data_IF_099246519744
#
_entry.id   IF_099246519744
#
_cell.length_a   1.000
_cell.length_b   1.000
_cell.length_c   1.000
_cell.angle_alpha   90.00
_cell.angle_beta   90.00
_cell.angle_gamma   90.00
#
_symmetry.space_group_name_H-M   'P 1'
#
loop_
_entity.id
_entity.type
_entity.pdbx_description
1 polymer ?
#
# COMPACT_ATOMS: atom_id res chain seq x y z
N UNK A 1 3.91 14.81 -19.60
CA UNK A 1 4.22 14.30 -18.30
C UNK A 1 3.75 12.74 -18.51
N UNK A 2 4.38 12.59 -17.41
CA UNK A 2 4.10 11.50 -17.08
C UNK A 2 2.86 10.67 -16.00
N UNK A 3 2.18 10.14 -15.75
CA UNK A 3 1.15 9.80 -15.08
C UNK A 3 1.41 10.25 -13.73
N UNK A 4 2.73 9.61 -12.81
CA UNK A 4 3.43 10.27 -11.80
C UNK A 4 3.21 11.18 -11.47
N UNK A 5 4.08 12.55 -12.81
CA UNK A 5 3.88 13.83 -12.80
C UNK A 5 2.87 14.80 -12.88
N UNK A 6 1.57 13.74 -13.54
CA UNK A 6 -0.12 14.41 -13.22
C UNK A 6 -0.11 14.38 -11.68
N UNK A 7 -0.47 13.40 -11.50
CA UNK A 7 -0.68 12.63 -10.08
C UNK A 7 -0.02 13.26 -8.75
N UNK A 8 1.01 13.65 -8.86
CA UNK A 8 1.85 14.27 -7.95
C UNK A 8 1.27 16.07 -7.81
N UNK A 9 1.20 16.52 -9.35
CA UNK A 9 0.59 17.64 -9.68
C UNK A 9 -1.23 18.29 -9.24
N UNK A 10 -1.76 16.67 -9.02
CA UNK A 10 -2.76 16.95 -8.57
C UNK A 10 -2.74 17.15 -7.21
N UNK A 11 -2.40 16.56 -6.49
CA UNK A 11 -1.94 16.32 -5.12
C UNK A 11 -1.93 17.68 -4.83
N UNK A 12 -0.91 18.60 -5.24
CA UNK A 12 -0.17 19.78 -4.98
C UNK A 12 -1.40 20.84 -5.14
N UNK A 13 -2.55 20.73 -6.22
CA UNK A 13 -3.37 21.31 -6.56
C UNK A 13 -4.40 21.20 -5.19
N UNK A 14 -4.77 20.04 -4.84
CA UNK A 14 -6.02 19.79 -3.51
C UNK A 14 -5.12 20.41 -2.35
N UNK A 15 -3.72 20.16 -2.00
CA UNK A 15 -3.41 20.75 -0.70
C UNK A 15 -3.19 22.39 -1.12
N UNK A 16 -3.14 22.81 -2.03
CA UNK A 16 -3.19 24.13 -2.31
C UNK A 16 -4.35 24.86 -2.04
N UNK A 17 -5.87 23.84 -2.26
CA UNK A 17 -7.48 24.47 -1.90
C UNK A 17 -7.42 24.40 -0.81
N UNK A 18 -7.29 23.55 -0.21
CA UNK A 18 -8.12 22.82 1.24
C UNK A 18 -7.16 22.60 2.05
N UNK A 19 -5.72 23.50 1.62
CA UNK A 19 -4.68 23.51 2.96
C UNK A 19 -5.26 23.65 4.04
N UNK A 20 -6.32 24.07 5.08
CA UNK A 20 -6.59 24.15 6.16
C UNK A 20 -7.14 22.93 6.40
N UNK A 21 -8.02 21.82 5.83
CA UNK A 21 -8.61 20.33 6.10
C UNK A 21 -7.60 19.64 6.17
N UNK A 22 -6.16 20.04 5.85
CA UNK A 22 -5.02 19.52 6.46
C UNK A 22 -5.09 18.97 8.07
N UNK A 23 -5.42 20.32 8.59
CA UNK A 23 -5.54 20.59 10.24
C UNK A 23 -7.10 19.81 10.66
N UNK A 24 -7.98 20.22 10.06
CA UNK A 24 -9.15 20.08 10.97
C UNK A 24 -10.26 19.15 9.87
N UNK A 25 -9.86 18.21 8.68
CA UNK A 25 -10.83 17.14 8.49
C UNK A 25 -9.65 15.96 8.15
N UNK A 26 -10.03 14.98 9.02
CA UNK A 26 -9.71 13.85 9.27
C UNK A 26 -9.57 12.94 8.08
N UNK A 27 -10.38 13.04 7.39
CA UNK A 27 -10.68 12.06 6.35
C UNK A 27 -9.65 12.92 4.93
N UNK A 28 -9.56 14.13 5.15
CA UNK A 28 -8.64 15.08 3.76
C UNK A 28 -7.21 14.39 4.40
N UNK A 29 -6.94 14.55 5.35
CA UNK A 29 -5.71 14.64 5.84
C UNK A 29 -5.35 12.77 5.65
N UNK A 30 -5.91 12.05 5.62
CA UNK A 30 -5.74 10.51 5.37
C UNK A 30 -5.84 9.82 4.37
N UNK A 31 -6.78 10.73 3.39
CA UNK A 31 -6.85 10.69 1.45
C UNK A 31 -5.86 10.93 1.03
N UNK A 32 -5.28 11.93 1.42
CA UNK A 32 -3.90 12.64 0.85
C UNK A 32 -2.47 11.64 1.18
N UNK A 33 -2.80 11.46 2.49
CA UNK A 33 -1.70 10.67 2.95
C UNK A 33 -1.59 9.43 2.64
N UNK A 34 -2.73 8.58 2.15
CA UNK A 34 -2.63 7.35 1.50
C UNK A 34 -2.32 7.53 0.14
N UNK A 35 -2.78 8.28 -0.59
CA UNK A 35 -2.29 8.75 -2.25
C UNK A 35 -1.02 8.98 -1.77
N UNK A 36 -0.46 9.84 -1.13
CA UNK A 36 1.03 10.19 -1.25
C UNK A 36 1.94 8.91 -0.77
N UNK A 37 1.54 8.14 0.03
CA UNK A 37 1.93 6.92 0.44
C UNK A 37 2.02 5.95 -0.84
N UNK A 38 1.04 5.47 -1.91
CA UNK A 38 0.90 5.00 -2.63
C UNK A 38 1.90 5.78 -4.04
N UNK A 39 1.51 6.63 -3.88
CA UNK A 39 3.14 7.44 -5.13
C UNK A 39 4.19 6.85 -4.72
N UNK A 40 4.77 7.09 -3.72
CA UNK A 40 5.82 7.43 -3.20
C UNK A 40 6.50 5.54 -3.83
N UNK A 41 5.72 4.95 -3.15
CA UNK A 41 6.10 3.47 -3.54
C UNK A 41 6.26 3.12 -5.07
N UNK A 42 5.15 3.75 -5.77
CA UNK A 42 5.05 3.53 -7.09
C UNK A 42 6.30 4.49 -7.49
N UNK A 43 6.50 6.02 -7.32
CA UNK A 43 7.94 6.43 -7.66
C UNK A 43 9.42 5.75 -7.26
N UNK A 44 9.39 4.57 -6.28
CA UNK A 44 10.21 3.59 -5.72
C UNK A 44 10.26 2.61 -6.62
N UNK A 45 9.49 2.10 -7.57
CA UNK A 45 9.23 0.95 -8.66
C UNK A 45 9.88 1.43 -9.81
N UNK A 46 9.54 2.86 -10.17
CA UNK A 46 10.32 3.25 -11.70
C UNK A 46 11.37 3.62 -11.32
N UNK A 47 12.20 4.57 -10.40
CA UNK A 47 13.13 5.45 -10.20
C UNK A 47 14.28 4.00 -9.97
N UNK A 48 13.96 2.85 -8.98
CA UNK A 48 14.53 2.08 -8.95
C UNK A 48 14.81 1.18 -10.29
N UNK A 49 13.95 1.08 -10.97
CA UNK A 49 13.85 -0.06 -11.80
C UNK A 49 13.12 -1.87 -11.43
N UNK A 50 12.73 -1.83 -10.79
CA UNK A 50 12.36 -2.72 -9.83
C UNK A 50 11.22 -3.63 -10.33
N UNK A 51 10.59 -2.84 -11.03
CA UNK A 51 9.25 -3.69 -11.63
C UNK A 51 9.14 -4.60 -11.95
N UNK A 52 10.20 -5.54 -12.64
CA UNK A 52 10.51 -6.68 -13.47
C UNK A 52 11.19 -7.77 -11.80
N UNK A 53 11.04 -7.17 -10.82
CA UNK A 53 11.74 -8.47 -9.95
C UNK A 53 10.34 -8.34 -8.64
N UNK A 54 10.93 -9.14 -7.88
CA UNK A 54 9.73 -9.68 -6.39
C UNK A 54 9.24 -8.60 -5.59
N UNK A 55 10.20 -7.45 -5.82
CA UNK A 55 10.44 -6.50 -5.08
C UNK A 55 8.95 -5.91 -5.77
N UNK A 56 8.46 -5.53 -7.45
CA UNK A 56 7.51 -5.14 -7.88
C UNK A 56 6.35 -5.74 -7.41
N UNK A 57 6.22 -6.97 -7.16
CA UNK A 57 5.07 -7.70 -7.01
C UNK A 57 4.25 -7.33 -5.35
N UNK A 58 5.48 -7.05 -3.93
CA UNK A 58 5.32 -6.66 -3.21
C UNK A 58 4.64 -5.33 -3.38
N UNK A 59 5.04 -4.35 -4.29
CA UNK A 59 4.80 -3.13 -4.25
C UNK A 59 3.10 -2.68 -4.89
N UNK A 60 3.06 -3.30 -5.96
CA UNK A 60 1.95 -4.23 -6.69
C UNK A 60 0.58 -4.14 -5.72
N UNK A 61 1.17 -5.02 -4.47
CA UNK A 61 0.22 -5.88 -3.81
C UNK A 61 0.14 -4.73 -2.98
N UNK A 62 0.49 -3.71 -2.28
CA UNK A 62 0.91 -2.86 -1.48
C UNK A 62 -0.09 -2.03 -1.69
N UNK A 63 0.04 -1.22 -3.16
CA UNK A 63 -0.53 -0.02 -3.66
C UNK A 63 -2.12 -0.44 -3.48
N UNK A 64 -2.52 -1.92 -3.85
CA UNK A 64 -3.97 -2.68 -4.27
C UNK A 64 -4.25 -2.61 -3.11
N UNK A 65 -4.13 -3.04 -1.96
CA UNK A 65 -4.65 -3.00 -1.03
C UNK A 65 -4.55 -1.49 0.65
N UNK A 66 -3.86 -0.59 -0.02
CA UNK A 66 -4.03 0.34 0.29
C UNK A 66 -5.28 1.48 -0.61
N UNK A 67 -5.60 1.33 -1.56
CA UNK A 67 -6.45 1.83 -2.66
C UNK A 67 -7.47 0.98 -2.08
N UNK A 68 -7.81 -0.04 -1.77
CA UNK A 68 -9.17 -0.85 -1.03
C UNK A 68 -9.63 -0.64 0.00
N UNK A 69 -8.17 -0.48 0.98
CA UNK A 69 -8.76 0.25 2.36
C UNK A 69 -9.06 1.67 2.37
N UNK A 70 -8.72 2.81 1.18
CA UNK A 70 -9.57 4.05 1.25
C UNK A 70 -11.06 3.81 1.14
N UNK A 71 -11.37 2.96 -0.14
CA UNK A 71 -12.61 2.93 -0.68
C UNK A 71 -13.29 2.26 0.23
N UNK A 72 -12.78 1.21 0.92
CA UNK A 72 -13.64 0.41 1.82
C UNK A 72 -14.39 1.39 2.87
N UNK A 73 -12.89 2.44 3.65
CA UNK A 73 -13.60 3.90 4.43
C UNK A 73 -14.95 4.31 4.05
N UNK A 74 -14.71 5.09 3.00
CA UNK A 74 -15.39 5.86 2.68
C UNK A 74 -17.19 4.88 2.59
N UNK A 75 -16.96 3.73 2.04
CA UNK A 75 -18.06 3.04 1.81
C UNK A 75 -19.28 2.73 3.65
N UNK A 76 -17.76 2.40 4.68
CA UNK A 76 -18.20 2.81 6.08
C UNK A 76 -18.38 3.85 6.78
N UNK A 77 -17.81 4.58 6.78
CA UNK A 77 -18.40 6.64 6.89
C UNK A 77 -19.66 6.50 6.76
N UNK A 78 -20.56 5.96 6.61
CA UNK A 78 -22.46 6.12 6.58
C UNK A 78 -22.33 5.18 7.84
N UNK A 79 -22.08 4.11 8.45
CA UNK A 79 -22.54 3.58 9.73
C UNK A 79 -21.03 4.23 10.70
N UNK A 80 -19.81 4.23 10.43
CA UNK A 80 -19.11 4.16 11.51
C UNK A 80 -18.30 5.77 10.78
N UNK A 81 -18.45 6.88 11.14
CA UNK A 81 -18.50 8.42 11.01
C UNK A 81 -17.02 9.02 11.77
N UNK A 82 -16.42 8.08 12.43
CA UNK A 82 -15.69 8.11 13.07
C UNK A 82 -14.31 7.43 12.25
N UNK A 83 -14.82 6.85 11.61
CA UNK A 83 -13.81 5.83 11.37
C UNK A 83 -12.03 5.89 10.20
N UNK A 84 -11.80 7.37 10.07
CA UNK A 84 -10.69 7.36 9.75
C UNK A 84 -10.11 8.23 10.76
N UNK A 85 -10.40 9.01 11.99
CA UNK A 85 -9.82 8.88 12.57
C UNK A 85 -9.17 7.66 13.57
N UNK A 86 -10.14 6.32 13.76
CA UNK A 86 -10.38 5.02 13.97
C UNK A 86 -8.80 4.68 13.20
N UNK A 87 -8.83 4.63 11.44
CA UNK A 87 -7.82 4.53 11.16
C UNK A 87 -6.50 4.41 11.69
N UNK A 88 -6.31 6.21 11.73
CA UNK A 88 -4.98 6.60 12.01
C UNK A 88 -4.74 6.30 13.85
N UNK A 89 -5.39 5.86 14.55
CA UNK A 89 -5.24 5.38 16.04
C UNK A 89 -4.92 4.24 15.98
N UNK A 90 -5.47 3.45 15.02
CA UNK A 90 -5.33 1.82 14.56
C UNK A 90 -3.52 1.53 14.13
N UNK A 91 -3.41 2.89 13.18
CA UNK A 91 -2.05 2.46 12.67
C UNK A 91 -0.86 2.57 13.67
N UNK A 92 -1.09 3.98 14.71
CA UNK A 92 0.07 4.27 15.24
C UNK A 92 0.22 3.01 16.50
N UNK A 93 -1.35 2.55 16.94
CA UNK A 93 -1.37 1.26 18.15
C UNK A 93 -0.31 0.59 17.25
N UNK A 94 -0.13 0.09 16.22
CA UNK A 94 0.68 -0.67 15.97
C UNK A 94 1.98 -0.22 16.35
N UNK A 95 2.49 0.63 16.33
CA UNK A 95 4.23 0.85 16.90
C UNK A 95 3.94 0.72 18.20
N UNK A 96 2.77 1.29 19.28
CA UNK A 96 3.01 0.62 20.69
C UNK A 96 3.75 -0.76 20.75
N UNK A 97 2.99 -1.87 20.34
CA UNK A 97 3.10 -2.98 19.89
C UNK A 97 4.60 -2.74 19.74
N UNK A 98 5.23 -2.96 18.55
CA UNK A 98 6.54 -3.15 18.61
C UNK A 98 7.40 -2.37 19.58
N UNK A 99 7.09 -1.07 19.83
CA UNK A 99 8.08 -0.30 21.04
C UNK A 99 8.03 -1.04 22.52
N UNK A 100 6.82 -1.30 22.93
CA UNK A 100 6.36 -2.59 23.94
C UNK A 100 7.50 -3.81 23.83
N UNK A 101 7.90 -4.30 22.67
CA UNK A 101 8.24 -5.34 22.52
C UNK A 101 9.94 -5.33 22.33
N UNK A 102 10.00 -4.30 21.78
CA UNK A 102 11.82 -3.44 21.89
C UNK A 102 12.01 -3.15 23.49
N UNK A 103 11.00 -2.47 24.40
CA UNK A 103 11.81 -2.31 25.49
C UNK A 103 11.60 -3.75 26.36
N UNK A 104 10.65 -4.71 26.26
CA UNK A 104 10.96 -5.81 27.05
C UNK A 104 12.10 -6.67 26.48
N UNK A 105 12.62 -6.79 25.46
CA UNK A 105 13.60 -7.89 24.70
C UNK A 105 15.02 -6.49 24.80
N UNK A 106 15.41 -5.49 24.59
CA UNK A 106 16.12 -4.22 24.82
C UNK A 106 17.39 -5.00 24.11
N UNK A 107 16.54 -4.97 22.19
CA UNK A 107 17.74 -5.77 21.55
C UNK A 107 18.84 -4.47 21.47
N UNK A 108 20.10 -5.11 20.56
CA UNK A 108 20.84 -4.22 20.81
C UNK A 108 21.04 -3.22 19.20
N UNK A 109 20.30 -1.94 19.39
CA UNK A 109 19.72 -1.43 18.26
C UNK A 109 20.89 -0.50 17.36
N UNK A 110 21.58 -0.63 17.91
CA UNK A 110 22.26 0.18 16.49
C UNK A 110 23.00 -0.17 15.24
N UNK A 111 22.31 -1.22 14.76
CA UNK A 111 22.19 -2.00 13.88
C UNK A 111 21.12 -2.30 12.91
N UNK A 112 19.86 -1.46 13.58
CA UNK A 112 18.80 -2.01 13.63
C UNK A 112 18.09 -0.80 12.54
N UNK A 113 17.14 -1.06 11.33
CA UNK A 113 16.40 -0.08 10.77
C UNK A 113 15.66 0.65 11.25
N UNK A 114 14.73 0.47 12.40
CA UNK A 114 14.05 0.89 12.83
C UNK A 114 14.84 1.51 14.11
N UNK A 115 14.54 3.35 14.31
CA UNK A 115 15.05 4.07 15.43
C UNK A 115 13.78 4.31 17.11
N UNK A 116 13.92 3.59 17.61
CA UNK A 116 13.08 3.54 18.66
C UNK A 116 12.64 4.42 19.16
N UNK A 117 13.14 5.77 19.15
CA UNK A 117 13.24 7.47 19.54
C UNK A 117 12.16 8.14 18.42
N UNK A 118 12.61 7.40 17.20
CA UNK A 118 11.42 8.37 16.35
C UNK A 118 9.90 7.37 16.58
N UNK A 119 10.14 6.36 16.60
CA UNK A 119 8.65 5.48 16.76
C UNK A 119 7.82 5.93 18.25
N UNK A 120 8.87 6.08 19.20
CA UNK A 120 8.12 6.78 20.71
C UNK A 120 7.53 8.05 20.30
N UNK A 121 8.49 9.22 19.74
CA UNK A 121 8.03 10.29 19.18
C UNK A 121 6.84 10.07 18.17
N UNK A 122 6.53 9.09 17.47
CA UNK A 122 4.88 9.24 16.74
C UNK A 122 4.36 8.76 17.44
N UNK A 123 4.30 7.68 18.61
CA UNK A 123 3.24 7.43 19.25
C UNK A 123 2.60 8.33 20.08
N UNK A 124 3.55 9.38 20.21
CA UNK A 124 3.04 10.36 21.87
C UNK A 124 2.70 11.70 20.54
N UNK A 125 2.52 11.89 19.28
CA UNK A 125 2.80 12.95 18.73
C UNK A 125 1.25 14.06 19.09
N UNK A 126 -0.13 12.37 18.82
CA UNK A 126 -1.17 13.23 19.28
C UNK A 126 -1.87 12.72 20.35
N UNK A 127 -1.40 11.96 21.45
CA UNK A 127 -1.90 11.54 22.55
C UNK A 127 -0.59 10.89 23.24
N UNK A 128 -0.67 11.01 24.49
CA UNK A 128 0.35 10.31 25.35
C UNK A 128 -0.12 8.72 25.24
N UNK A 129 1.41 8.05 24.79
CA UNK A 129 0.96 6.24 24.51
C UNK A 129 -0.03 5.97 25.50
N UNK A 130 0.22 5.98 27.01
CA UNK A 130 -1.25 5.74 28.04
C UNK A 130 -2.70 5.26 27.52
N UNK A 131 -2.87 6.74 26.06
CA UNK A 131 -4.07 6.76 25.77
C UNK A 131 -4.10 6.34 24.59
N UNK A 132 -3.47 5.58 24.40
CA UNK A 132 -3.18 4.54 22.64
C UNK A 132 -3.37 3.52 22.71
N UNK A 133 -4.55 2.77 22.86
CA UNK A 133 -4.94 1.09 22.46
C UNK A 133 -4.38 0.33 21.71
N UNK A 134 -3.55 -0.77 22.15
CA UNK A 134 -3.24 -1.89 21.39
C UNK A 134 -3.83 -2.87 20.47
N UNK A 135 -4.23 -2.65 19.42
CA UNK A 135 -4.85 -3.94 19.00
C UNK A 135 -4.53 -4.53 18.03
N UNK A 136 -4.20 -6.45 17.91
CA UNK A 136 -3.22 -6.83 17.34
C UNK A 136 -3.89 -7.53 16.06
N UNK A 137 -5.28 -7.20 16.17
CA UNK A 137 -6.47 -7.92 14.94
C UNK A 137 -5.87 -6.69 13.99
N UNK A 138 -6.57 -7.25 12.67
CA UNK A 138 -6.41 -6.51 11.53
C UNK A 138 -7.78 -4.69 11.55
N UNK A 139 -8.03 -4.16 10.88
CA UNK A 139 -8.17 -2.81 11.38
C UNK A 139 -9.81 -3.19 10.80
N UNK A 140 -10.97 -2.76 11.82
CA UNK A 140 -12.11 -3.07 11.37
C UNK A 140 -12.74 -4.50 11.52
N UNK A 141 -11.41 -5.71 12.11
CA UNK A 141 -11.33 -6.90 12.58
C UNK A 141 -12.07 -7.91 11.01
N UNK A 142 -12.37 -6.82 9.85
CA UNK A 142 -12.35 -7.38 8.63
C UNK A 142 -11.73 -8.02 8.45
N UNK A 143 -11.62 -9.54 7.53
CA UNK A 143 -11.08 -10.44 6.72
C UNK A 143 -10.82 -9.51 5.32
N UNK A 144 -9.82 -9.38 4.57
CA UNK A 144 -9.38 -8.77 3.70
C UNK A 144 -10.44 -8.85 2.19
N UNK A 145 -10.49 -9.98 2.16
CA UNK A 145 -11.38 -10.21 1.01
C UNK A 145 -12.79 -9.95 1.41
N UNK A 146 -13.42 -9.82 2.25
CA UNK A 146 -14.81 -9.15 2.38
C UNK A 146 -14.69 -7.30 2.43
N UNK A 147 -13.37 -6.77 2.36
CA UNK A 147 -13.06 -5.28 2.31
C UNK A 147 -13.51 -5.21 0.46
N UNK A 148 -12.87 -6.47 -0.42
CA UNK A 148 -12.57 -6.39 -1.47
C UNK A 148 -14.08 -6.54 -2.08
N UNK A 149 -14.56 -7.58 -1.52
CA UNK A 149 -16.56 -7.61 -2.03
C UNK A 149 -17.45 -6.62 -1.48
N UNK A 150 -16.85 -6.13 -0.49
CA UNK A 150 -17.80 -4.72 -0.24
C UNK A 150 -17.62 -3.57 -1.41
N UNK A 151 -16.17 -3.39 -1.73
CA UNK A 151 -16.37 -2.76 -2.80
C UNK A 151 -16.62 -2.54 -3.76
N UNK A 152 -16.78 -3.96 -4.34
CA UNK A 152 -17.30 -4.60 -5.71
C UNK A 152 -15.91 -4.70 -6.10
N UNK A 153 -14.90 -5.04 -5.75
CA UNK A 153 -13.80 -4.83 -6.41
C UNK A 153 -12.82 -6.52 -6.45
N UNK A 154 -13.81 -7.71 -6.87
CA UNK A 154 -13.96 -8.74 -6.45
C UNK A 154 -12.19 -9.42 -7.68
N UNK A 155 -12.41 -8.96 -8.89
CA UNK A 155 -11.14 -9.07 -9.80
C UNK A 155 -10.14 -8.31 -9.76
N UNK A 156 -9.60 -7.33 -9.08
CA UNK A 156 -8.64 -6.89 -8.06
C UNK A 156 -8.03 -7.75 -7.17
N UNK A 157 -8.93 -8.44 -6.57
CA UNK A 157 -8.64 -9.31 -5.29
C UNK A 157 -7.81 -10.79 -5.89
N UNK A 158 -9.14 -11.47 -7.04
CA UNK A 158 -8.76 -12.80 -7.44
C UNK A 158 -7.06 -12.42 -8.20
N UNK A 159 -6.92 -11.60 -9.01
CA UNK A 159 -5.82 -11.55 -10.20
C UNK A 159 -4.45 -10.83 -9.46
N UNK A 160 -4.96 -9.56 -8.86
CA UNK A 160 -3.82 -8.87 -8.01
C UNK A 160 -3.42 -9.68 -6.46
N UNK A 161 -4.17 -8.83 -5.74
CA UNK A 161 -3.76 -9.36 -4.43
C UNK A 161 -3.15 -10.93 -3.81
N UNK A 162 -4.15 -11.77 -4.24
CA UNK A 162 -4.16 -13.22 -4.17
C UNK A 162 -2.80 -13.60 -4.71
N UNK A 163 -2.96 -13.24 -6.17
CA UNK A 163 -1.46 -13.55 -7.27
C UNK A 163 -0.25 -13.17 -6.28
N UNK A 164 -0.36 -11.77 -5.77
CA UNK A 164 1.07 -10.97 -5.44
C UNK A 164 1.24 -11.39 -3.86
N UNK A 165 0.17 -11.94 -3.36
CA UNK A 165 0.44 -12.31 -2.06
C UNK A 165 1.04 -13.61 -1.80
N UNK A 166 1.47 -14.64 -3.24
CA UNK A 166 2.01 -15.44 -2.92
C UNK A 166 3.67 -15.17 -3.07
N UNK A 167 4.47 -13.28 -3.71
CA UNK A 167 5.10 -13.68 -3.40
C UNK A 167 5.64 -12.83 -1.85
N UNK A 168 4.74 -12.13 -1.24
CA UNK A 168 5.07 -11.74 0.26
C UNK A 168 5.16 -12.42 0.58
N UNK A 169 4.65 -13.88 0.56
CA UNK A 169 4.47 -15.16 1.73
C UNK A 169 5.40 -16.03 1.53
N UNK A 170 6.23 -15.82 0.17
CA UNK A 170 7.40 -16.84 -0.34
C UNK A 170 6.47 -17.57 -0.43
N UNK A 171 5.61 -18.02 -1.22
CA UNK A 171 4.41 -19.60 -1.30
C UNK A 171 5.14 -19.92 -3.01
N UNK A 172 5.37 -21.68 -3.01
CA UNK A 172 6.42 -22.27 -3.82
C UNK A 172 5.95 -22.02 -5.62
N UNK A 173 4.92 -21.49 -5.67
CA UNK A 173 3.96 -20.82 -7.02
C UNK A 173 5.25 -19.63 -7.70
N UNK A 174 5.49 -18.64 -6.50
CA UNK A 174 6.17 -17.41 -6.81
C UNK A 174 7.56 -17.85 -6.81
N UNK A 175 8.29 -18.64 -5.73
CA UNK A 175 9.51 -18.92 -5.31
C UNK A 175 9.77 -20.13 -6.87
N UNK A 176 9.22 -20.79 -7.61
CA UNK A 176 8.74 -20.80 -8.38
C UNK A 176 9.39 -20.25 -10.45
N UNK A 177 8.22 -19.61 -9.72
CA UNK A 177 7.83 -18.17 -11.19
C UNK A 177 9.40 -17.21 -10.70
N UNK A 178 9.90 -17.20 -9.40
CA UNK A 178 10.88 -15.79 -9.67
C UNK A 178 12.17 -16.79 -9.41
N UNK A 179 12.97 -17.74 -8.71
CA UNK A 179 13.78 -18.08 -8.39
C UNK A 179 14.39 -19.29 -8.42
N UNK A 180 13.33 -20.07 -9.51
CA UNK A 180 13.91 -21.36 -10.36
C UNK A 180 13.62 -21.41 -11.34
N UNK A 181 15.22 -21.75 -12.33
CA UNK A 181 15.24 -22.04 -13.45
C UNK A 181 15.28 -23.34 -13.81
N UNK A 182 14.62 -23.17 -15.39
CA UNK A 182 14.60 -24.64 -15.98
C UNK A 182 16.11 -25.16 -16.63
N UNK A 183 16.24 -26.26 -15.80
CA UNK A 183 17.67 -27.35 -16.61
C UNK A 183 17.31 -27.62 -17.86
N UNK A 184 17.64 -27.20 -18.96
CA UNK A 184 17.61 -27.33 -20.15
C UNK A 184 18.96 -29.16 -21.06
N UNK A 185 19.53 -29.53 -20.01
CA UNK A 185 19.98 -30.89 -20.11
C UNK A 185 18.83 -32.14 -19.85
N UNK A 186 18.86 -32.46 -20.93
CA UNK A 186 17.87 -34.18 -21.15
C UNK A 186 18.22 -34.98 -20.20
N UNK A 187 19.36 -34.95 -19.72
CA UNK A 187 19.81 -36.43 -18.62
C UNK A 187 19.43 -35.80 -17.35
N UNK A 188 18.96 -34.36 -17.09
CA UNK A 188 18.57 -34.57 -15.66
C UNK A 188 17.21 -34.00 -15.65
N UNK A 189 16.06 -34.82 -16.62
CA UNK A 189 14.96 -34.83 -17.13
C UNK A 189 14.02 -33.35 -16.74
N UNK A 190 14.94 -32.61 -16.91
CA UNK A 190 14.18 -30.96 -17.15
C UNK A 190 13.75 -30.36 -16.01
N UNK A 191 14.32 -30.46 -14.69
CA UNK A 191 13.80 -30.40 -13.32
C UNK A 191 14.50 -28.70 -13.13
N UNK A 192 13.41 -28.30 -12.34
CA UNK A 192 14.22 -27.14 -11.65
C UNK A 192 15.19 -26.83 -10.76
N UNK A 193 16.45 -25.90 -11.04
CA UNK A 193 17.23 -26.14 -10.49
C UNK A 193 17.23 -23.86 -9.61
N UNK A 194 17.80 -23.70 -8.78
CA UNK A 194 17.79 -22.57 -8.12
C UNK A 194 18.55 -21.44 -8.81
N UNK A 195 18.23 -20.56 -9.09
CA UNK A 195 18.78 -19.03 -9.88
C UNK A 195 19.84 -18.45 -9.00
N UNK A 196 20.97 -19.00 -9.05
CA UNK A 196 21.78 -18.58 -7.86
C UNK A 196 22.66 -17.17 -9.03
N UNK A 197 21.91 -17.49 -9.55
CA UNK A 197 22.45 -15.91 -11.03
C UNK A 197 21.92 -14.96 -10.81
N UNK A 198 21.02 -14.73 -10.30
CA UNK A 198 19.56 -13.84 -10.27
C UNK A 198 19.09 -12.96 -11.93
N UNK A 199 18.86 -14.19 -12.81
CA UNK A 199 19.15 -13.52 -13.88
C UNK A 199 17.59 -13.83 -13.74
N UNK A 200 16.63 -14.17 -13.65
CA UNK A 200 15.41 -14.81 -13.81
C UNK A 200 14.70 -13.66 -13.76
N UNK A 201 13.82 -12.48 -14.90
CA UNK A 201 13.31 -11.39 -14.66
C UNK A 201 12.00 -11.91 -14.42
N UNK A 202 10.54 -10.77 -13.86
CA UNK A 202 9.05 -11.12 -14.15
C UNK A 202 8.87 -10.04 -15.20
N UNK A 203 7.76 -9.89 -15.54
CA UNK A 203 7.10 -9.00 -16.29
C UNK A 203 7.01 -7.86 -15.32
N UNK A 204 6.86 -6.40 -15.58
CA UNK A 204 6.78 -5.53 -14.91
C UNK A 204 5.41 -4.96 -14.51
N UNK A 205 5.34 -4.77 -13.40
CA UNK A 205 4.04 -3.98 -12.63
C UNK A 205 3.79 -2.93 -12.88
N UNK A 206 4.88 -1.88 -13.50
CA UNK A 206 4.27 -0.62 -13.74
C UNK A 206 3.02 -0.21 -14.13
N UNK A 207 2.31 -0.80 -14.96
CA UNK A 207 1.31 -0.52 -15.67
C UNK A 207 -0.08 -0.48 -14.94
N UNK A 208 0.32 -2.20 -13.86
CA UNK A 208 -0.76 -2.01 -13.36
C UNK A 208 -0.90 -1.81 -12.03
N UNK A 209 0.31 -0.90 -11.71
CA UNK A 209 0.49 0.10 -10.40
C UNK A 209 -0.27 1.37 -11.08
N UNK A 210 0.02 1.65 -12.36
CA UNK A 210 -0.83 2.93 -12.97
C UNK A 210 -2.28 2.83 -12.76
N UNK A 211 -2.72 1.50 -13.16
CA UNK A 211 -4.10 1.17 -13.43
C UNK A 211 -4.53 1.12 -12.06
N UNK A 212 -3.95 0.80 -11.27
CA UNK A 212 -4.28 0.74 -9.44
C UNK A 212 -4.45 2.27 -8.69
N UNK A 213 -3.78 3.26 -9.47
CA UNK A 213 -3.09 4.25 -8.48
C UNK A 213 -4.33 5.21 -9.67
N UNK A 214 -4.86 5.15 -11.01
CA UNK A 214 -5.58 5.83 -11.37
C UNK A 214 -7.12 5.27 -10.80
N UNK A 215 -7.53 4.34 -10.52
CA UNK A 215 -8.99 3.98 -9.39
C UNK A 215 -8.80 4.66 -8.57
N UNK A 216 -7.54 4.76 -7.53
CA UNK A 216 -7.38 5.18 -5.98
C UNK A 216 -7.32 6.87 -6.30
N UNK A 217 -6.79 7.80 -7.30
CA UNK A 217 -7.51 9.07 -7.55
C UNK A 217 -8.75 9.55 -8.25
N UNK A 218 -9.48 8.17 -8.98
CA UNK A 218 -10.89 8.02 -9.24
C UNK A 218 -11.55 8.21 -7.84
N UNK A 219 -11.29 7.72 -7.03
CA UNK A 219 -11.96 7.59 -6.09
C UNK A 219 -11.93 9.07 -5.16
N UNK A 220 -10.42 9.57 -5.07
CA UNK A 220 -10.65 10.73 -4.90
C UNK A 220 -11.33 12.05 -5.17
N UNK A 221 -11.49 11.75 -6.76
CA UNK A 221 -12.13 12.64 -7.43
C UNK A 221 -13.48 12.69 -6.81
N UNK A 222 -14.16 11.54 -6.86
CA UNK A 222 -15.21 11.42 -5.69
C UNK A 222 -15.75 12.03 -4.57
N UNK A 223 -14.43 12.96 -3.89
CA UNK A 223 -14.46 13.29 -2.48
C UNK A 223 -14.48 14.94 -2.76
N UNK A 224 -13.29 15.52 -3.74
CA UNK A 224 -12.77 16.40 -3.62
C UNK A 224 -13.04 17.06 -5.18
N UNK A 225 -12.89 18.31 -5.46
CA UNK A 225 -12.53 18.90 -6.78
C UNK A 225 -11.16 18.60 -7.37
N UNK A 226 -11.10 18.05 -8.24
CA UNK A 226 -10.40 17.82 -8.94
C UNK A 226 -9.61 18.99 -10.46
N UNK A 227 -8.92 19.25 -10.46
CA UNK A 227 -7.95 20.24 -11.61
C UNK A 227 -8.56 19.19 -13.11
N UNK A 228 -9.00 20.14 -13.90
CA UNK A 228 -9.57 19.46 -15.20
C UNK A 228 -9.05 18.62 -16.09
N UNK A 229 -7.57 19.53 -16.31
CA UNK A 229 -6.41 18.95 -16.76
C UNK A 229 -6.60 16.88 -16.49
N UNK A 230 -6.62 16.30 -15.07
CA UNK A 230 -6.98 14.75 -14.79
C UNK A 230 -8.13 14.79 -14.85
N UNK A 231 -8.53 15.17 -14.85
CA UNK A 231 -10.68 14.57 -15.11
C UNK A 231 -10.25 14.58 -16.70
N UNK A 232 -10.14 15.05 -17.69
CA UNK A 232 -10.25 15.34 -19.01
C UNK A 232 -9.19 13.77 -19.11
N UNK A 233 -8.05 13.80 -18.86
CA UNK A 233 -7.37 12.72 -18.95
C UNK A 233 -7.53 11.05 -18.40
N UNK A 234 -8.18 11.38 -17.48
CA UNK A 234 -8.27 10.08 -16.47
C UNK A 234 -9.95 9.64 -16.06
N UNK A 235 -10.52 10.78 -16.07
CA UNK A 235 -11.91 10.37 -15.74
C UNK A 235 -12.73 9.33 -16.08
N UNK A 236 -13.73 8.68 -15.34
CA UNK A 236 -14.57 8.01 -16.39
C UNK A 236 -14.01 6.59 -16.09
N UNK A 237 -12.92 6.09 -15.43
CA UNK A 237 -12.41 4.63 -14.92
C UNK A 237 -13.26 3.76 -14.29
N UNK A 238 -14.63 4.11 -14.71
CA UNK A 238 -15.59 3.04 -14.25
C UNK A 238 -16.12 2.17 -15.69
N UNK A 239 -15.03 0.70 -15.13
CA UNK A 239 -14.83 -0.62 -16.14
C UNK A 239 -13.88 -1.16 -15.01
#
# INVERSE_FOLDING_TARGET
>A
MSFLEEAVNTIDYLMANNKESLLTDEKFSVCLGIATYALKIYKEVIESQIGDGILGRNALRTITEVYVTLKYMSLKEQDQPDIWKAFKEYGIGKYKYVILKAREVEPDLEKHHFALPVLEALLNEDKGEEFTNMDTRLFDNQNVRKKFEAIGENDLYDLYYEYDTNFTHGLWGAIRESAMIFCDNPSHKYHTVPDITFEQKLRSVEHDCEYVLKKLFNQLSSFYEFPDFFIDKYGGLDD
#
